data_IF_832705655025
#
_entry.id   IF_832705655025
#
_cell.length_a   1.000
_cell.length_b   1.000
_cell.length_c   1.000
_cell.angle_alpha   90.00
_cell.angle_beta   90.00
_cell.angle_gamma   90.00
#
_symmetry.space_group_name_H-M   'P 1'
#
loop_
_entity.id
_entity.type
_entity.pdbx_description
1 polymer ?
#
# COMPACT_ATOMS: atom_id res chain seq x y z
N UNK A 1 25.65 -8.36 15.14
CA UNK A 1 24.70 -7.21 14.32
C UNK A 1 24.90 -7.26 12.77
N UNK A 2 23.76 -8.31 11.95
CA UNK A 2 24.38 -8.22 10.52
C UNK A 2 23.10 -7.25 10.03
N UNK A 3 24.03 -6.06 9.26
CA UNK A 3 22.97 -5.33 8.69
C UNK A 3 22.62 -5.47 7.68
N UNK A 4 21.41 -5.67 7.18
CA UNK A 4 20.81 -5.93 5.92
C UNK A 4 21.64 -5.29 4.69
N UNK A 5 22.03 -5.60 3.34
CA UNK A 5 22.38 -4.76 2.39
C UNK A 5 21.39 -3.71 1.85
N UNK A 6 21.20 -2.86 2.22
CA UNK A 6 20.67 -1.44 1.52
C UNK A 6 20.49 -2.07 -0.19
N UNK A 7 19.65 -2.50 -0.67
CA UNK A 7 19.57 -2.35 -2.32
C UNK A 7 20.36 -1.21 -3.07
N UNK A 8 21.24 -2.08 -3.88
CA UNK A 8 22.41 -0.57 -4.38
C UNK A 8 21.06 -0.60 -5.50
N UNK A 9 21.24 0.65 -4.97
CA UNK A 9 20.79 1.66 -6.54
C UNK A 9 21.61 1.48 -7.60
N UNK A 10 21.08 0.98 -8.96
CA UNK A 10 21.95 0.50 -9.82
C UNK A 10 21.26 1.75 -10.83
N UNK A 11 21.70 2.99 -11.31
CA UNK A 11 21.21 4.01 -11.88
C UNK A 11 20.92 3.42 -13.28
N UNK A 12 19.97 3.72 -14.11
CA UNK A 12 19.58 3.14 -15.17
C UNK A 12 20.39 3.55 -16.28
N UNK A 13 20.77 2.22 -17.19
CA UNK A 13 21.45 2.42 -17.85
C UNK A 13 20.88 2.89 -19.71
N UNK A 14 21.75 3.14 -20.28
CA UNK A 14 21.58 3.84 -21.21
C UNK A 14 20.59 3.54 -22.87
N UNK A 15 20.95 2.16 -22.59
CA UNK A 15 19.53 1.22 -23.36
C UNK A 15 18.25 1.68 -22.68
N UNK A 16 18.46 1.62 -21.55
CA UNK A 16 16.51 1.26 -20.36
C UNK A 16 16.16 3.22 -20.72
N UNK A 17 17.05 4.37 -20.70
CA UNK A 17 16.87 5.70 -20.56
C UNK A 17 16.09 5.42 -22.39
N UNK A 18 16.59 5.18 -23.17
CA UNK A 18 16.11 5.19 -24.42
C UNK A 18 14.79 4.47 -24.68
N UNK A 19 14.65 3.52 -23.95
CA UNK A 19 13.31 2.71 -24.10
C UNK A 19 12.57 3.75 -23.06
N UNK A 20 12.61 3.81 -22.12
CA UNK A 20 11.74 4.67 -21.52
C UNK A 20 11.32 6.18 -21.94
N UNK A 21 12.02 6.89 -22.86
CA UNK A 21 12.04 8.56 -23.81
C UNK A 21 11.32 7.38 -24.97
N UNK A 22 11.37 6.30 -25.53
CA UNK A 22 10.51 6.16 -26.79
C UNK A 22 8.96 5.63 -26.10
N UNK A 23 8.75 5.10 -24.53
CA UNK A 23 7.36 4.39 -23.96
C UNK A 23 6.43 6.38 -23.51
N UNK A 24 7.39 7.23 -23.95
CA UNK A 24 6.47 8.61 -23.84
C UNK A 24 6.90 9.77 -22.33
N UNK A 25 8.18 9.47 -22.13
CA UNK A 25 8.76 10.06 -20.85
C UNK A 25 9.40 11.45 -21.31
N UNK A 26 9.59 12.53 -21.02
CA UNK A 26 10.26 13.61 -21.55
C UNK A 26 11.49 13.24 -21.35
N UNK A 27 12.68 14.25 -21.85
CA UNK A 27 13.97 14.24 -21.69
C UNK A 27 14.73 14.72 -20.38
N UNK A 28 13.63 16.02 -20.05
CA UNK A 28 14.07 16.42 -18.45
C UNK A 28 13.33 15.13 -17.18
N UNK A 29 12.85 14.53 -17.42
CA UNK A 29 12.31 13.14 -17.05
C UNK A 29 13.05 12.36 -16.85
N UNK A 30 13.96 11.77 -17.71
CA UNK A 30 14.79 10.80 -17.95
C UNK A 30 15.94 10.75 -17.24
N UNK A 31 16.40 12.17 -17.96
CA UNK A 31 17.92 12.56 -17.48
C UNK A 31 17.97 13.36 -16.13
N UNK A 32 16.99 13.95 -15.60
CA UNK A 32 16.67 14.74 -14.16
C UNK A 32 17.20 13.85 -12.79
N UNK A 33 17.93 14.33 -12.02
CA UNK A 33 18.39 13.70 -10.85
C UNK A 33 17.07 13.61 -10.16
N UNK A 34 17.39 12.18 -9.46
CA UNK A 34 16.34 11.87 -8.97
C UNK A 34 14.66 10.37 -9.92
N UNK A 35 14.67 10.55 -11.09
CA UNK A 35 13.66 9.59 -11.43
C UNK A 35 14.44 8.46 -11.79
N UNK A 36 14.89 7.78 -11.15
CA UNK A 36 15.28 6.56 -11.39
C UNK A 36 13.93 5.37 -10.78
N UNK A 37 13.08 5.58 -10.16
CA UNK A 37 12.14 5.20 -9.75
C UNK A 37 10.89 4.53 -10.95
N UNK A 38 11.58 5.27 -12.66
CA UNK A 38 10.42 5.18 -13.59
C UNK A 38 11.22 3.73 -14.09
N UNK A 39 12.82 3.49 -13.44
CA UNK A 39 13.32 2.48 -14.07
C UNK A 39 12.85 1.22 -13.19
N UNK A 40 11.85 1.11 -12.03
CA UNK A 40 11.46 0.13 -10.85
C UNK A 40 10.13 -0.04 -10.80
N UNK A 41 9.76 -1.29 -10.76
CA UNK A 41 9.07 -1.18 -9.89
C UNK A 41 7.59 -0.58 -8.96
N UNK A 42 6.72 0.18 -9.49
CA UNK A 42 5.33 -0.37 -10.04
C UNK A 42 5.20 -0.07 -11.57
N UNK A 43 6.42 1.20 -12.16
CA UNK A 43 6.54 1.86 -13.39
C UNK A 43 7.61 1.42 -13.75
N UNK A 44 8.20 0.27 -13.94
CA UNK A 44 8.90 -0.45 -14.99
C UNK A 44 8.05 -1.27 -15.74
N UNK A 45 8.00 -0.39 -17.23
CA UNK A 45 7.15 -0.84 -18.35
C UNK A 45 7.77 -2.44 -18.30
N UNK A 46 7.03 -3.48 -18.20
CA UNK A 46 7.14 -4.92 -18.53
C UNK A 46 7.03 -5.23 -20.53
N UNK A 47 7.74 -4.56 -20.51
CA UNK A 47 7.68 -4.87 -22.38
C UNK A 47 7.70 -6.57 -22.35
N UNK A 48 6.74 -7.62 -22.63
CA UNK A 48 6.68 -8.64 -22.95
C UNK A 48 7.60 -9.64 -22.29
N UNK A 49 6.86 -9.14 -20.64
CA UNK A 49 7.80 -10.30 -19.83
C UNK A 49 6.22 -11.93 -19.38
N UNK A 50 7.37 -13.06 -20.32
CA UNK A 50 6.55 -14.29 -20.86
C UNK A 50 5.88 -15.26 -19.25
N UNK A 51 6.03 -13.51 -18.11
CA UNK A 51 5.41 -14.64 -17.06
C UNK A 51 5.01 -13.73 -16.50
N UNK A 52 4.21 -12.33 -16.80
CA UNK A 52 3.29 -11.36 -16.25
C UNK A 52 2.18 -11.98 -17.21
N UNK A 53 1.13 -12.80 -15.94
CA UNK A 53 -0.52 -12.93 -16.49
C UNK A 53 -1.23 -12.35 -16.22
N UNK A 54 -1.81 -11.31 -16.77
CA UNK A 54 -2.49 -10.57 -17.21
C UNK A 54 -4.03 -10.94 -16.61
N UNK A 55 -4.34 -10.54 -15.28
CA UNK A 55 -6.01 -11.18 -14.83
C UNK A 55 -6.93 -10.00 -14.63
N UNK A 56 -6.41 -8.97 -13.89
CA UNK A 56 -7.33 -7.76 -14.14
C UNK A 56 -7.12 -6.76 -15.12
N UNK A 57 -7.98 -5.66 -15.37
CA UNK A 57 -7.53 -4.38 -15.84
C UNK A 57 -7.93 -3.42 -15.05
N UNK A 58 -7.10 -1.74 -15.25
CA UNK A 58 -7.87 -1.15 -14.24
C UNK A 58 -7.63 0.25 -15.22
N UNK A 59 -8.22 1.38 -14.98
CA UNK A 59 -7.98 2.63 -15.59
C UNK A 59 -8.82 3.85 -15.08
N UNK A 60 -8.00 5.18 -14.80
CA UNK A 60 -8.34 5.64 -14.25
C UNK A 60 -9.41 6.30 -15.22
N UNK A 61 -10.59 6.95 -14.33
CA UNK A 61 -11.86 7.76 -15.06
C UNK A 61 -11.65 8.13 -16.65
N UNK A 62 -10.64 9.06 -16.66
CA UNK A 62 -10.48 9.64 -18.42
C UNK A 62 -10.00 8.41 -19.08
N UNK A 63 -9.75 7.17 -18.94
CA UNK A 63 -8.54 6.17 -19.35
C UNK A 63 -7.30 6.34 -19.96
N UNK A 64 -7.08 7.60 -19.89
CA UNK A 64 -5.14 7.83 -19.89
C UNK A 64 -4.52 7.20 -18.88
N UNK A 65 -4.63 6.70 -17.86
CA UNK A 65 -3.95 6.22 -17.25
C UNK A 65 -4.51 4.44 -17.27
N UNK A 66 -3.87 3.04 -17.74
CA UNK A 66 -4.46 2.07 -17.75
C UNK A 66 -2.75 0.73 -17.73
N UNK A 67 -3.43 -0.06 -16.18
CA UNK A 67 -2.96 -0.93 -16.07
C UNK A 67 -3.34 -2.27 -15.89
N UNK A 68 -2.67 -3.23 -15.86
CA UNK A 68 -2.95 -4.94 -15.37
C UNK A 68 -2.54 -5.61 -14.12
N UNK A 69 -3.14 -6.22 -13.35
CA UNK A 69 -2.85 -6.69 -12.40
C UNK A 69 -2.04 -8.74 -12.85
N UNK A 70 -1.68 -8.85 -11.68
CA UNK A 70 -1.29 -10.64 -12.53
C UNK A 70 -1.28 -11.55 -11.20
N UNK A 71 -2.21 -10.68 -10.00
CA UNK A 71 -2.69 -11.90 -8.98
C UNK A 71 -3.84 -11.63 -8.85
N UNK A 72 -4.92 -12.93 -8.58
CA UNK A 72 -5.91 -12.99 -8.59
C UNK A 72 -6.77 -12.53 -7.29
N UNK A 73 -6.21 -12.10 -5.99
CA UNK A 73 -6.38 -12.24 -4.94
C UNK A 73 -5.22 -11.15 -4.07
N UNK A 74 -5.69 -9.85 -3.73
CA UNK A 74 -4.63 -8.94 -3.21
C UNK A 74 -4.28 -9.82 -1.75
N UNK A 75 -3.18 -9.36 -1.54
CA UNK A 75 -1.77 -9.80 -0.07
C UNK A 75 -3.09 -9.74 1.29
N UNK A 76 -3.93 -8.84 0.96
CA UNK A 76 -5.17 -8.49 1.79
C UNK A 76 -6.13 -7.03 1.80
N UNK A 77 -6.96 -6.63 1.90
CA UNK A 77 -8.04 -5.81 1.38
C UNK A 77 -8.66 -5.03 2.38
N UNK A 78 -8.98 -3.59 2.79
CA UNK A 78 -8.86 -3.17 4.08
C UNK A 78 -9.74 -1.44 3.62
N UNK A 79 -10.72 -1.14 4.84
CA UNK A 79 -11.18 0.18 4.30
C UNK A 79 -10.17 1.08 5.61
N UNK A 80 -9.99 2.14 5.29
CA UNK A 80 -9.47 3.11 5.93
C UNK A 80 -9.68 4.34 6.51
N UNK A 81 -10.36 4.78 7.69
CA UNK A 81 -11.11 5.67 8.14
C UNK A 81 -10.34 6.78 8.71
N UNK A 82 -9.01 7.04 8.42
CA UNK A 82 -8.15 8.09 8.81
C UNK A 82 -8.32 9.74 7.98
N UNK A 83 -8.59 10.81 8.52
CA UNK A 83 -8.90 11.51 8.20
C UNK A 83 -8.02 11.88 7.11
N UNK A 84 -6.59 12.26 6.81
CA UNK A 84 -6.26 12.11 5.29
C UNK A 84 -6.60 11.37 4.47
N UNK A 85 -6.97 9.84 4.86
CA UNK A 85 -7.40 9.33 3.88
C UNK A 85 -9.28 9.91 3.01
N UNK A 86 -9.68 9.82 4.25
CA UNK A 86 -10.84 10.58 3.69
C UNK A 86 -11.02 12.08 3.01
N UNK A 87 -10.16 13.07 3.65
CA UNK A 87 -9.89 14.00 2.28
C UNK A 87 -9.43 13.93 1.25
N UNK A 88 -8.57 12.95 1.38
CA UNK A 88 -8.13 12.78 -0.27
C UNK A 88 -8.80 11.86 -1.15
N UNK A 89 -9.25 11.18 -0.85
CA UNK A 89 -10.36 10.48 -1.63
C UNK A 89 -12.02 11.12 -1.37
N UNK A 90 -12.07 12.48 -0.77
CA UNK A 90 -13.60 12.96 -0.86
C UNK A 90 -14.23 11.77 -0.40
N UNK A 91 -14.35 11.00 0.40
CA UNK A 91 -15.10 9.62 0.92
C UNK A 91 -14.93 9.33 2.20
N UNK A 92 -15.71 8.72 2.87
CA UNK A 92 -16.40 8.35 4.28
C UNK A 92 -14.96 7.54 4.65
N UNK A 93 -14.29 7.00 3.71
CA UNK A 93 -13.42 5.51 4.12
C UNK A 93 -12.94 5.53 3.08
N UNK A 94 -11.51 5.10 2.53
CA UNK A 94 -10.70 4.50 1.64
C UNK A 94 -11.01 2.99 1.96
N UNK A 95 -10.94 2.51 0.44
CA UNK A 95 -10.49 0.89 0.15
C UNK A 95 -9.75 0.61 -1.03
N UNK A 96 -8.46 0.01 -0.12
CA UNK A 96 -6.84 -0.46 -0.51
C UNK A 96 -6.81 -1.56 -0.22
N UNK A 97 -5.80 -2.30 -1.47
CA UNK A 97 -6.27 -3.81 -1.53
C UNK A 97 -4.32 -3.49 -1.89
N UNK A 98 -4.10 -4.55 -1.00
CA UNK A 98 -2.23 -4.72 -1.05
C UNK A 98 -1.52 -5.68 -1.88
N UNK A 99 -1.10 -5.45 -2.79
CA UNK A 99 -0.01 -5.66 -3.61
C UNK A 99 1.40 -5.52 -3.92
N UNK A 100 1.96 -6.85 -4.24
CA UNK A 100 3.74 -5.91 -4.30
C UNK A 100 3.67 -5.65 -5.47
N UNK A 101 4.81 -4.40 -5.42
CA UNK A 101 4.97 -3.42 -6.63
C UNK A 101 4.92 -4.42 -8.09
N UNK A 102 5.44 -5.79 -8.31
CA UNK A 102 5.51 -6.30 -9.39
C UNK A 102 4.31 -7.26 -9.64
N UNK A 103 3.20 -6.92 -8.69
CA UNK A 103 1.62 -7.10 -9.28
C UNK A 103 1.26 -6.68 -10.16
N UNK A 104 1.47 -4.68 -10.62
CA UNK A 104 1.25 -4.42 -11.50
C UNK A 104 1.99 -4.08 -12.56
N UNK A 105 1.25 -3.88 -13.63
CA UNK A 105 2.38 -3.68 -14.92
C UNK A 105 1.08 -2.53 -15.39
N UNK A 106 1.79 -1.45 -15.58
CA UNK A 106 1.32 -0.38 -16.55
C UNK A 106 1.22 0.00 -18.17
N UNK A 107 0.35 -0.07 -18.80
CA UNK A 107 -0.32 -0.73 -19.88
C UNK A 107 -0.23 0.80 -20.64
N UNK A 108 -0.80 2.01 -20.29
CA UNK A 108 -0.58 2.87 -20.83
C UNK A 108 -0.59 4.16 -19.38
N UNK A 109 0.01 5.68 -20.42
CA UNK A 109 -0.27 6.91 -19.12
C UNK A 109 1.00 6.87 -18.06
N UNK A 110 1.97 6.06 -17.85
CA UNK A 110 2.50 5.61 -16.29
C UNK A 110 3.14 7.49 -16.45
N UNK A 111 3.27 7.99 -17.54
CA UNK A 111 4.44 9.48 -17.46
C UNK A 111 2.78 10.50 -17.18
N UNK A 112 1.99 10.30 -17.18
CA UNK A 112 0.64 10.78 -16.85
C UNK A 112 0.23 10.72 -15.40
N UNK A 113 0.74 10.14 -14.88
CA UNK A 113 0.61 9.84 -13.29
C UNK A 113 1.12 11.26 -12.20
N UNK A 114 0.40 11.72 -11.30
CA UNK A 114 0.76 12.60 -10.47
C UNK A 114 1.03 12.08 -8.98
N UNK A 115 2.15 12.66 -8.44
CA UNK A 115 2.34 12.32 -6.65
C UNK A 115 1.79 12.70 -5.47
N UNK A 116 1.59 12.87 -4.67
CA UNK A 116 1.53 13.61 -3.40
C UNK A 116 2.18 12.64 -2.08
N UNK A 117 3.01 13.26 -1.52
CA UNK A 117 3.58 13.14 0.02
C UNK A 117 2.72 13.88 1.17
N UNK A 118 2.45 13.20 1.63
CA UNK A 118 1.25 13.76 2.74
C UNK A 118 2.01 14.84 3.94
N UNK A 119 3.10 14.27 3.99
CA UNK A 119 3.71 14.78 5.34
C UNK A 119 4.23 16.03 5.06
N UNK A 120 5.22 16.21 4.04
CA UNK A 120 5.83 17.30 3.85
C UNK A 120 4.58 18.24 2.37
N UNK A 121 3.79 17.81 2.32
CA UNK A 121 2.76 18.25 1.41
C UNK A 121 3.35 18.77 -0.01
N UNK A 122 4.17 17.90 -0.26
CA UNK A 122 4.80 17.99 -1.77
C UNK A 122 4.13 17.15 -2.79
N UNK A 123 4.25 17.98 -3.97
CA UNK A 123 4.31 16.62 -5.37
C UNK A 123 5.13 15.94 -5.88
N UNK A 124 6.31 15.76 -4.58
CA UNK A 124 7.45 15.07 -5.11
C UNK A 124 7.43 13.50 -5.03
N UNK A 125 8.11 12.84 -5.86
CA UNK A 125 7.95 11.47 -5.46
C UNK A 125 8.75 10.67 -4.67
N UNK A 126 8.46 10.77 -2.97
CA UNK A 126 9.01 10.40 -2.18
C UNK A 126 8.41 9.73 -1.29
N UNK A 127 8.46 8.38 -1.17
CA UNK A 127 8.38 7.35 -1.11
C UNK A 127 7.92 7.10 0.98
N UNK A 128 6.73 6.82 1.38
CA UNK A 128 5.45 6.81 0.85
C UNK A 128 4.54 7.66 0.75
N UNK A 129 4.15 7.85 -0.97
CA UNK A 129 3.18 8.75 -1.66
C UNK A 129 1.72 7.85 -1.83
N UNK A 130 1.09 8.82 -2.76
CA UNK A 130 -0.29 9.13 -3.27
C UNK A 130 -0.04 9.17 -4.81
N UNK A 131 -0.68 8.12 -5.26
CA UNK A 131 -0.46 8.23 -6.78
C UNK A 131 -1.69 8.65 -7.28
N UNK A 132 -1.95 9.06 -8.24
CA UNK A 132 -3.33 9.56 -9.13
C UNK A 132 -2.63 9.87 -10.52
N UNK A 133 -4.10 9.99 -11.40
CA UNK A 133 -4.06 10.64 -13.00
C UNK A 133 -3.86 11.72 -12.83
N UNK A 134 -2.71 12.11 -13.49
CA UNK A 134 -2.40 13.60 -13.63
C UNK A 134 -3.21 14.73 -14.74
N UNK A 135 -4.30 14.44 -14.88
CA UNK A 135 -5.80 15.12 -15.60
C UNK A 135 -6.47 15.11 -15.05
N UNK A 136 -6.93 13.55 -14.94
CA UNK A 136 -8.35 13.90 -14.15
C UNK A 136 -8.59 13.38 -12.66
N UNK A 137 -7.44 13.31 -11.92
CA UNK A 137 -6.77 13.42 -10.70
C UNK A 137 -7.51 11.75 -9.92
N UNK A 138 -8.11 10.76 -10.50
CA UNK A 138 -8.72 9.73 -9.84
C UNK A 138 -7.37 9.61 -9.39
N UNK A 139 -8.04 8.34 -7.93
CA UNK A 139 -6.83 8.34 -6.98
C UNK A 139 -6.51 6.86 -7.48
N UNK A 140 -5.15 6.18 -7.84
CA UNK A 140 -4.80 4.68 -8.08
C UNK A 140 -4.41 3.95 -7.10
N UNK A 141 -3.53 4.43 -6.24
CA UNK A 141 -2.59 3.46 -5.38
C UNK A 141 -1.74 4.66 -4.48
N UNK A 142 -1.76 4.21 -3.39
CA UNK A 142 -0.54 4.56 -2.79
C UNK A 142 0.77 3.62 -3.00
N UNK A 143 1.44 4.52 -2.59
CA UNK A 143 3.26 3.57 -3.12
C UNK A 143 3.92 3.50 -2.16
N UNK A 144 3.82 2.26 -1.13
CA UNK A 144 4.74 2.21 -0.31
C UNK A 144 6.43 2.20 -0.78
N UNK A 145 7.21 2.05 0.50
CA UNK A 145 8.25 1.18 0.00
C UNK A 145 8.45 -0.39 -0.55
N UNK A 146 7.96 -0.81 0.16
CA UNK A 146 7.78 -2.42 -0.63
C UNK A 146 6.77 -3.21 -1.41
N UNK A 147 5.71 -1.90 -0.85
CA UNK A 147 3.84 -2.92 -1.23
C UNK A 147 3.39 -1.67 -1.92
N UNK A 148 2.18 -1.61 -3.05
CA UNK A 148 1.76 -0.72 -3.38
C UNK A 148 0.08 -1.00 -2.55
N UNK A 149 -0.66 0.23 -1.97
CA UNK A 149 -2.33 0.11 -1.73
C UNK A 149 -3.19 0.87 -3.12
N UNK A 150 -3.27 -0.67 -3.93
CA UNK A 150 -4.24 -0.57 -4.90
C UNK A 150 -5.74 0.13 -4.94
N UNK A 151 -6.25 1.10 -5.49
CA UNK A 151 -7.78 1.29 -5.23
C UNK A 151 -8.52 0.37 -5.86
N UNK A 152 -9.31 -0.24 -5.46
CA UNK A 152 -10.29 -1.80 -6.32
C UNK A 152 -11.52 -0.86 -7.10
N UNK A 153 -11.69 -0.16 -6.83
CA UNK A 153 -12.88 0.82 -7.40
C UNK A 153 -12.41 1.20 -9.17
N UNK A 154 -11.01 1.04 -9.90
CA UNK A 154 -10.67 1.53 -10.63
C UNK A 154 -10.66 0.23 -11.20
N UNK A 155 -10.59 -1.13 -11.06
CA UNK A 155 -10.53 -2.42 -11.99
C UNK A 155 -12.12 -2.80 -12.11
N UNK A 156 -11.84 -3.36 -13.22
CA UNK A 156 -12.74 -3.90 -14.28
C UNK A 156 -13.17 -5.22 -13.85
N UNK A 157 -14.13 -5.15 -13.20
CA UNK A 157 -14.37 -6.65 -12.65
C UNK A 157 -15.38 -7.45 -13.83
N UNK A 158 -14.89 -8.41 -14.31
CA UNK A 158 -16.18 -9.17 -15.20
C UNK A 158 -17.49 -9.88 -14.81
N UNK A 159 -17.35 -9.65 -12.96
CA UNK A 159 -18.83 -10.29 -12.12
C UNK A 159 -18.46 -10.15 -10.99
N UNK A 160 -19.36 -10.23 -10.08
CA UNK A 160 -19.58 -10.30 -8.68
C UNK A 160 -17.96 -10.78 -7.71
N UNK A 161 -18.96 -12.69 -8.49
CA UNK A 161 -17.54 -13.41 -8.07
C UNK A 161 -16.08 -12.93 -7.99
N UNK A 162 -15.61 -11.74 -8.88
CA UNK A 162 -14.48 -11.91 -8.93
C UNK A 162 -14.13 -10.54 -8.26
N UNK A 163 -14.76 -9.33 -7.70
CA UNK A 163 -14.96 -8.27 -6.77
C UNK A 163 -14.73 -9.15 -5.49
N UNK A 164 -15.61 -10.37 -4.95
CA UNK A 164 -15.64 -10.61 -4.03
C UNK A 164 -14.37 -10.77 -3.54
N UNK A 165 -13.38 -11.06 -4.13
CA UNK A 165 -11.70 -11.55 -4.20
C UNK A 165 -10.95 -10.32 -3.27
N UNK A 166 -11.65 -9.16 -3.54
CA UNK A 166 -11.13 -7.88 -2.87
C UNK A 166 -11.74 -7.24 -1.79
N UNK A 167 -12.89 -8.69 -1.29
CA UNK A 167 -13.19 -7.80 -0.29
C UNK A 167 -12.55 -7.46 1.09
N UNK A 168 -12.83 -6.19 1.78
CA UNK A 168 -12.08 -5.64 2.61
C UNK A 168 -12.00 -6.97 3.90
N UNK A 169 -10.98 -7.22 4.45
CA UNK A 169 -11.12 -7.89 5.91
C UNK A 169 -11.37 -7.26 7.05
N UNK A 170 -11.05 -6.19 7.14
CA UNK A 170 -11.39 -5.26 8.22
C UNK A 170 -11.41 -3.61 7.96
N UNK A 171 -12.26 -3.03 8.68
CA UNK A 171 -11.70 -1.11 9.01
C UNK A 171 -10.58 -0.99 9.83
N UNK A 172 -9.76 -0.34 9.44
CA UNK A 172 -8.70 0.22 10.12
C UNK A 172 -8.90 1.71 10.63
N UNK A 173 -8.58 2.57 11.55
CA UNK A 173 -9.00 3.43 12.07
C UNK A 173 -10.21 4.37 12.30
N UNK A 174 -10.76 3.20 12.57
CA UNK A 174 -12.36 3.16 12.56
C UNK A 174 -13.43 4.48 13.77
N UNK A 175 -12.45 4.81 14.36
CA UNK A 175 -12.33 5.78 15.61
C UNK A 175 -12.87 6.95 14.84
N UNK A 176 -12.59 7.41 13.66
CA UNK A 176 -12.45 8.54 12.72
C UNK A 176 -13.66 8.76 11.78
N UNK A 177 -14.24 7.40 11.44
CA UNK A 177 -15.71 7.07 10.42
C UNK A 177 -16.62 7.99 10.50
N UNK A 178 -17.03 8.75 9.54
CA UNK A 178 -17.95 9.93 9.44
C UNK A 178 -19.80 9.19 9.52
N UNK A 179 -19.44 7.52 9.18
CA UNK A 179 -20.79 7.14 9.14
C UNK A 179 -20.56 5.41 9.94
N UNK A 180 -21.40 4.86 10.72
CA UNK A 180 -21.73 4.03 10.96
C UNK A 180 -21.80 2.85 9.54
N UNK A 181 -21.05 1.45 10.07
CA UNK A 181 -20.98 0.46 8.82
C UNK A 181 -21.30 -0.53 9.81
N UNK A 182 -22.47 -1.25 9.78
CA UNK A 182 -22.98 -2.94 9.98
C UNK A 182 -22.78 -4.01 9.12
N UNK A 183 -21.66 -4.17 8.89
CA UNK A 183 -20.85 -5.24 7.83
C UNK A 183 -20.51 -6.38 8.36
N UNK A 184 -20.29 -6.80 9.66
CA UNK A 184 -20.09 -7.82 10.38
C UNK A 184 -18.50 -7.94 10.18
N UNK A 185 -17.61 -6.82 9.74
CA UNK A 185 -16.21 -7.07 9.72
C UNK A 185 -15.49 -6.47 10.91
N UNK A 186 -14.21 -6.92 11.55
CA UNK A 186 -13.79 -6.51 12.32
C UNK A 186 -13.21 -4.59 12.27
N UNK A 187 -13.27 -3.97 13.47
CA UNK A 187 -13.04 -2.28 13.52
C UNK A 187 -12.37 -2.30 14.11
N UNK A 188 -10.46 -1.91 14.00
CA UNK A 188 -9.52 -1.48 14.72
C UNK A 188 -9.84 -0.29 14.97
N UNK A 189 -9.31 0.42 16.24
CA UNK A 189 -8.96 1.96 16.65
C UNK A 189 -8.27 2.62 15.65
N UNK A 190 -7.04 1.87 15.26
CA UNK A 190 -5.68 2.17 14.71
C UNK A 190 -5.47 1.04 12.98
N UNK A 191 -4.15 0.81 13.49
CA UNK A 191 -3.87 -0.63 12.11
C UNK A 191 -4.14 -1.59 12.79
N UNK A 192 -4.60 -2.52 11.98
CA UNK A 192 -5.20 -4.14 12.46
C UNK A 192 -4.01 -4.80 13.04
N UNK A 193 -4.48 -5.24 13.64
CA UNK A 193 -3.36 -6.31 14.56
C UNK A 193 -2.63 -5.80 15.65
N UNK A 194 -2.66 -4.02 15.57
CA UNK A 194 -1.85 -3.60 16.41
C UNK A 194 -2.07 -2.53 17.35
N UNK A 195 -3.85 -2.56 17.16
CA UNK A 195 -4.73 -1.44 17.46
C UNK A 195 -6.00 -2.41 18.42
N UNK A 196 -6.76 -1.50 19.62
CA UNK A 196 -7.83 -1.93 19.89
C UNK A 196 -8.97 -2.52 18.83
N UNK A 197 -9.84 -3.68 18.96
CA UNK A 197 -11.06 -3.93 18.10
C UNK A 197 -12.21 -3.07 19.21
N UNK A 198 -13.03 -2.11 18.27
CA UNK A 198 -14.05 -1.80 18.65
C UNK A 198 -15.23 -2.39 18.73
N UNK A 199 -16.01 -2.07 19.79
CA UNK A 199 -17.36 -2.93 20.78
C UNK A 199 -18.21 -3.38 18.97
N UNK A 200 -18.24 -2.87 17.94
CA UNK A 200 -19.42 -2.67 16.76
C UNK A 200 -18.51 -3.61 16.03
N UNK A 201 -17.09 -4.43 16.39
CA UNK A 201 -16.87 -5.66 15.71
C UNK A 201 -17.76 -6.91 16.26
N UNK A 202 -17.31 -8.23 15.15
CA UNK A 202 -17.82 -9.46 15.38
C UNK A 202 -17.55 -9.95 16.77
N UNK A 203 -18.47 -10.57 17.81
CA UNK A 203 -18.50 -10.64 19.40
C UNK A 203 -17.13 -11.78 20.02
N UNK A 204 -16.71 -12.92 18.91
CA UNK A 204 -16.03 -13.66 18.80
C UNK A 204 -14.85 -13.22 18.53
N UNK A 205 -14.64 -12.41 17.53
CA UNK A 205 -13.30 -11.60 17.03
C UNK A 205 -12.72 -10.93 17.93
N UNK A 206 -13.26 -10.43 18.90
CA UNK A 206 -12.91 -9.08 20.29
C UNK A 206 -13.08 -10.13 21.45
N UNK A 207 -13.51 -10.95 21.83
CA UNK A 207 -13.28 -12.18 22.45
C UNK A 207 -11.95 -13.22 22.17
N UNK A 208 -11.47 -13.19 21.09
CA UNK A 208 -10.33 -13.84 20.54
C UNK A 208 -9.26 -12.94 20.60
N UNK A 209 -8.96 -11.85 20.38
CA UNK A 209 -8.29 -10.67 20.73
C UNK A 209 -8.09 -10.36 21.88
N UNK A 210 -8.68 -10.50 22.88
CA UNK A 210 -8.80 -10.12 24.53
C UNK A 210 -7.54 -11.06 24.74
N UNK A 211 -8.27 -12.14 24.70
CA UNK A 211 -6.85 -13.51 24.44
C UNK A 211 -5.93 -13.40 24.77
N UNK A 212 -5.93 -13.07 22.98
CA UNK A 212 -4.10 -12.54 22.75
C UNK A 212 -3.62 -11.65 23.66
N UNK A 213 -4.18 -10.46 23.88
CA UNK A 213 -3.54 -9.48 24.42
C UNK A 213 -3.24 -9.77 25.77
N UNK A 214 -4.28 -11.19 26.39
CA UNK A 214 -3.80 -11.37 27.85
C UNK A 214 -2.46 -12.40 27.91
N UNK A 215 -2.61 -13.18 26.87
CA UNK A 215 -1.11 -14.22 26.47
C UNK A 215 0.16 -13.39 26.17
N UNK A 216 -0.08 -12.32 25.19
CA UNK A 216 1.12 -11.25 24.95
C UNK A 216 1.84 -10.26 26.51
N UNK A 217 0.82 -10.15 26.77
CA UNK A 217 0.99 -9.84 28.37
C UNK A 217 2.11 -10.29 29.53
N UNK A 218 1.61 -11.80 29.37
CA UNK A 218 1.64 -12.91 30.32
C UNK A 218 3.21 -13.03 29.89
N UNK A 219 3.61 -13.30 28.63
CA UNK A 219 4.52 -13.58 28.28
C UNK A 219 5.52 -11.98 28.14
N UNK A 220 5.55 -11.21 28.09
CA UNK A 220 5.65 -9.77 28.17
C UNK A 220 6.40 -9.95 30.03
N UNK A 221 5.25 -10.11 30.54
CA UNK A 221 5.67 -10.46 32.03
C UNK A 221 6.75 -10.95 32.96
N UNK A 222 6.57 -12.36 31.79
CA UNK A 222 7.61 -13.42 32.12
C UNK A 222 9.55 -13.20 31.60
N UNK A 223 9.19 -12.65 30.09
CA UNK A 223 10.49 -12.18 29.79
C UNK A 223 10.97 -11.36 30.64
N UNK A 224 10.26 -10.30 31.18
CA UNK A 224 10.67 -8.88 31.79
C UNK A 224 11.21 -9.44 33.26
N UNK A 225 10.77 -10.21 33.69
CA UNK A 225 11.55 -10.97 34.91
C UNK A 225 12.83 -11.83 35.10
N UNK A 226 13.66 -11.79 33.80
CA UNK A 226 15.14 -12.33 33.20
C UNK A 226 16.21 -11.58 33.77
N UNK A 227 15.66 -10.08 33.85
CA UNK A 227 17.23 -8.97 33.68
C UNK A 227 17.47 -8.48 35.33
N UNK A 228 17.06 -8.87 36.15
CA UNK A 228 17.58 -7.76 37.52
C UNK A 228 18.09 -9.11 37.99
N UNK A 229 19.40 -9.58 38.24
CA UNK A 229 20.32 -10.62 38.65
C UNK A 229 22.17 -10.51 38.20
N UNK A 230 22.40 -9.41 38.47
CA UNK A 230 24.05 -9.63 39.11
C UNK A 230 24.32 -7.82 39.00
N UNK A 231 24.04 -7.45 40.04
CA UNK A 231 24.93 -6.72 40.70
C UNK A 231 25.72 -7.13 41.43
N UNK A 232 27.33 -7.02 40.87
CA UNK A 232 28.75 -7.48 41.11
C UNK A 232 29.28 -6.20 40.88
N UNK A 233 29.44 -6.00 42.63
CA UNK A 233 30.33 -5.22 43.21
C UNK A 233 31.90 -5.35 43.27
N UNK A 234 32.71 -4.12 43.65
CA UNK A 234 34.49 -3.76 43.64
C UNK A 234 34.93 -3.77 42.43
N UNK A 235 34.74 -2.53 42.81
CA UNK A 235 36.78 -1.62 42.83
C UNK A 235 37.46 -2.04 41.85
N UNK A 236 38.34 -0.90 41.38
CA UNK A 236 38.80 0.48 41.73
C UNK A 236 38.88 1.58 40.33
#
# INVERSE_FOLDING_TARGET
TLILPTAFKMSPTQPEKNTAKSNGHSNEDVDGEHNEWKFRAPYKVHDNDPNFKALYEGSCHCGKVQYQLSREKPLSAKFCHCSTCQVLHGAPFQWAAIFHKEDINFTHGHSDLGWYESSEKTTRHKLPCKVSCAYCRSPIMDEGRNMILLFPSLIKFRGHGEKEKFDPECHMFYGNRLLDIKDGRPKWTGIDGKSELIEDSPVEIVRKRKREIEEEEEKEKKNGKGGEGEKKRVQI
#
